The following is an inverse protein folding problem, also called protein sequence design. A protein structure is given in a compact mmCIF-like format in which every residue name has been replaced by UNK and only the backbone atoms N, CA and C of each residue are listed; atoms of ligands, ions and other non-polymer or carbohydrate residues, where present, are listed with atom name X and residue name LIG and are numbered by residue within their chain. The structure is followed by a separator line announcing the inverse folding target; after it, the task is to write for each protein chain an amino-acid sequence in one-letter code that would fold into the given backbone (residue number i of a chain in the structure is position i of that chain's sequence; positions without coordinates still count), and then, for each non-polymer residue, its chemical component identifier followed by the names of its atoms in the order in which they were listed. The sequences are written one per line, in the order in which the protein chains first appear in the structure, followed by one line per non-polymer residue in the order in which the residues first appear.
data_IF_810690740958
#
_entry.id   IF_810690740958
#
_cell.length_a   1.000
_cell.length_b   1.000
_cell.length_c   1.000
_cell.angle_alpha   90.00
_cell.angle_beta   90.00
_cell.angle_gamma   90.00
#
_symmetry.space_group_name_H-M   'P 1'
#
loop_
_entity.id
_entity.type
_entity.pdbx_description
1 polymer ?
#
# COMPACT_ATOMS: atom_id res chain seq x y z
N UNK A 1 21.90 2.48 21.81
CA UNK A 1 20.23 1.91 22.01
C UNK A 1 20.48 0.65 22.68
N UNK A 2 19.65 0.72 23.10
CA UNK A 2 18.93 -0.57 24.30
C UNK A 2 18.06 -1.93 23.11
N UNK A 3 18.36 -2.99 23.91
CA UNK A 3 17.18 -4.17 23.22
C UNK A 3 15.91 -3.47 22.49
N UNK A 4 15.82 -3.11 24.11
CA UNK A 4 13.75 -2.64 23.70
C UNK A 4 13.70 -1.56 22.80
N UNK A 5 14.09 -0.83 22.58
CA UNK A 5 14.37 0.34 21.39
C UNK A 5 14.70 -0.30 20.33
N UNK A 6 15.43 -1.51 20.17
CA UNK A 6 15.43 -2.08 18.74
C UNK A 6 14.68 -3.21 18.31
N UNK A 7 14.26 -3.49 19.14
CA UNK A 7 12.46 -4.23 19.53
C UNK A 7 11.61 -3.20 18.80
N UNK A 8 11.21 -1.96 19.66
CA UNK A 8 10.26 -1.12 19.52
C UNK A 8 10.31 -0.72 18.32
N UNK A 9 11.84 -0.51 17.73
CA UNK A 9 11.93 -0.07 16.16
C UNK A 9 11.38 -0.66 15.17
N UNK A 10 11.80 -2.09 14.95
CA UNK A 10 11.34 -3.59 14.41
C UNK A 10 9.87 -3.45 13.94
N UNK A 11 9.64 -3.30 15.75
CA UNK A 11 7.83 -3.68 15.55
C UNK A 11 7.17 -2.44 14.61
N UNK A 12 7.13 -1.44 15.37
CA UNK A 12 6.79 -0.04 14.44
C UNK A 12 7.19 0.00 12.93
N UNK A 13 8.58 -0.56 12.31
CA UNK A 13 8.04 -0.56 11.10
C UNK A 13 7.66 -1.90 10.52
N UNK A 14 7.46 -3.22 11.47
CA UNK A 14 6.44 -4.19 10.41
C UNK A 14 4.87 -3.55 11.03
N UNK A 15 4.63 -2.96 11.75
CA UNK A 15 3.73 -2.31 11.55
C UNK A 15 3.36 -1.39 10.23
N UNK A 16 3.69 -0.86 10.02
CA UNK A 16 3.97 0.54 9.01
C UNK A 16 3.82 -0.10 7.70
N UNK A 17 4.62 -1.25 7.49
CA UNK A 17 4.52 -2.12 6.31
C UNK A 17 2.82 -2.91 6.14
N UNK A 18 2.68 -3.71 7.10
CA UNK A 18 1.08 -4.28 7.49
C UNK A 18 0.39 -3.01 6.79
N UNK A 19 0.31 -2.07 7.90
CA UNK A 19 -0.73 -0.94 7.48
C UNK A 19 -0.36 -0.38 6.01
N UNK A 20 0.46 -0.34 5.47
CA UNK A 20 0.84 0.19 4.21
C UNK A 20 0.15 -1.34 3.36
N UNK A 21 -0.08 -2.13 3.29
CA UNK A 21 -0.52 -3.28 2.32
C UNK A 21 -1.65 -3.66 2.58
N UNK A 22 -2.09 -3.35 3.90
CA UNK A 22 -3.24 -3.38 4.10
C UNK A 22 -4.45 -1.95 3.67
N UNK A 23 -3.48 -0.64 3.16
CA UNK A 23 -4.40 0.09 2.83
C UNK A 23 -4.66 0.17 1.29
N UNK A 24 -3.13 -0.73 0.78
CA UNK A 24 -3.41 -1.06 -0.35
C UNK A 24 -4.67 -1.94 -0.73
N UNK A 25 -5.04 -3.10 -0.21
CA UNK A 25 -5.68 -3.94 -0.54
C UNK A 25 -7.09 -3.56 -1.23
N UNK A 26 -7.20 -2.44 0.41
CA UNK A 26 -8.79 -1.60 0.37
C UNK A 26 -8.72 -0.67 -0.89
N UNK A 27 -7.45 0.05 -1.32
CA UNK A 27 -7.56 0.65 -2.58
C UNK A 27 -7.66 -0.08 -3.66
N UNK A 28 -7.71 -1.35 -3.43
CA UNK A 28 -7.39 -1.91 -5.31
C UNK A 28 -8.55 -2.71 -4.86
N UNK A 29 -9.62 -3.40 -3.77
CA UNK A 29 -10.78 -3.77 -3.85
C UNK A 29 -11.73 -2.53 -3.84
N UNK A 30 -11.52 -1.14 -3.56
CA UNK A 30 -12.37 0.52 -4.03
C UNK A 30 -11.99 0.38 -5.27
N UNK A 31 -11.03 0.09 -6.25
CA UNK A 31 -10.95 -0.08 -7.56
C UNK A 31 -12.24 -0.66 -8.49
N UNK A 32 -11.75 -2.19 -7.92
CA UNK A 32 -12.12 -3.50 -8.14
C UNK A 32 -13.88 -3.07 -8.07
N UNK A 33 -14.48 -2.55 -7.38
CA UNK A 33 -15.57 -2.19 -6.73
C UNK A 33 -16.35 -1.45 -7.57
N UNK A 34 -15.72 -0.18 -7.94
CA UNK A 34 -15.59 1.00 -8.80
C UNK A 34 -16.13 0.82 -10.39
N UNK A 35 -14.71 -0.84 -10.58
CA UNK A 35 -15.13 -1.12 -11.91
C UNK A 35 -16.11 -1.84 -12.22
N UNK A 36 -16.71 -2.70 -11.02
CA UNK A 36 -17.64 -3.46 -11.51
C UNK A 36 -18.85 -2.80 -11.63
N UNK A 37 -18.94 -1.31 -10.66
CA UNK A 37 -20.61 -0.77 -10.97
C UNK A 37 -20.06 0.41 -12.49
N UNK A 38 -18.79 0.13 -13.16
CA UNK A 38 -18.85 0.80 -14.40
C UNK A 38 -19.51 0.56 -15.77
N UNK A 39 -20.49 0.94 -16.55
CA UNK A 39 -21.06 0.17 -17.72
C UNK A 39 -20.37 -0.16 -18.84
N UNK A 40 -18.44 -0.21 -18.58
CA UNK A 40 -18.24 -0.68 -19.71
C UNK A 40 -18.18 -2.29 -19.78
N UNK A 41 -18.72 -2.75 -18.82
CA UNK A 41 -19.34 -4.22 -19.17
C UNK A 41 -20.01 -4.41 -20.18
N UNK A 42 -19.88 -4.05 -21.17
CA UNK A 42 -20.96 -4.46 -22.21
C UNK A 42 -22.29 -3.81 -22.60
N UNK A 43 -22.33 -2.72 -22.70
CA UNK A 43 -23.50 -2.12 -23.21
C UNK A 43 -24.38 -2.27 -24.69
N UNK A 44 -25.30 -2.58 -25.14
CA UNK A 44 -25.44 -2.78 -26.60
C UNK A 44 -25.71 -1.67 -26.97
N UNK A 45 -25.69 -1.77 -28.76
CA UNK A 45 -25.35 -0.29 -29.05
C UNK A 45 -26.76 0.40 -29.31
N UNK A 46 -26.56 1.25 -28.80
CA UNK A 46 -28.03 2.26 -28.55
C UNK A 46 -27.81 3.18 -27.34
N UNK A 47 -27.08 3.24 -26.12
CA UNK A 47 -27.33 4.03 -25.03
C UNK A 47 -25.97 4.55 -24.94
N UNK A 48 -26.41 6.11 -24.24
CA UNK A 48 -25.13 6.61 -24.16
C UNK A 48 -24.03 7.21 -23.30
N UNK A 49 -23.41 7.75 -24.16
CA UNK A 49 -21.63 7.59 -23.37
C UNK A 49 -21.78 8.42 -22.13
N UNK A 50 -20.43 7.44 -21.16
CA UNK A 50 -20.65 7.41 -20.00
C UNK A 50 -20.36 8.97 -19.09
N UNK A 51 -20.79 8.97 -18.53
CA UNK A 51 -20.65 10.38 -17.37
C UNK A 51 -19.66 10.58 -17.00
N UNK A 52 -18.63 11.75 -17.21
CA UNK A 52 -17.54 12.30 -17.08
C UNK A 52 -17.13 12.12 -15.44
N UNK A 53 -18.03 11.86 -14.71
CA UNK A 53 -18.02 11.88 -13.40
C UNK A 53 -17.11 10.51 -13.04
N UNK A 54 -17.52 9.57 -13.74
CA UNK A 54 -17.02 7.76 -13.21
C UNK A 54 -15.60 8.07 -13.64
N UNK A 55 -15.26 8.53 -14.97
CA UNK A 55 -14.31 8.47 -15.62
C UNK A 55 -12.90 9.27 -14.71
N UNK A 56 -13.41 10.34 -14.11
CA UNK A 56 -12.53 10.93 -13.08
C UNK A 56 -12.34 10.28 -11.44
N UNK A 57 -13.46 10.11 -11.01
CA UNK A 57 -13.64 8.88 -10.06
C UNK A 57 -12.31 7.73 -10.18
N UNK A 58 -12.44 6.51 -11.41
CA UNK A 58 -12.04 5.81 -12.03
C UNK A 58 -10.36 5.86 -12.02
N UNK A 59 -9.92 7.31 -12.36
CA UNK A 59 -8.56 7.89 -12.50
C UNK A 59 -8.62 8.08 -11.09
N UNK A 60 -9.00 9.28 -10.25
CA UNK A 60 -8.54 9.11 -8.64
C UNK A 60 -8.08 7.87 -8.09
N UNK A 61 -9.24 6.93 -8.04
CA UNK A 61 -8.62 5.34 -7.77
C UNK A 61 -7.40 4.83 -7.79
N UNK A 62 -6.87 5.20 -9.18
CA UNK A 62 -6.15 4.31 -10.01
C UNK A 62 -4.96 4.71 -9.85
N UNK A 63 -4.78 6.64 -9.20
CA UNK A 63 -3.79 7.38 -8.53
C UNK A 63 -3.53 6.74 -7.16
N UNK A 64 -4.79 6.63 -6.44
CA UNK A 64 -4.85 6.16 -5.11
C UNK A 64 -3.86 4.54 -4.77
N UNK A 65 -4.50 4.09 -5.94
CA UNK A 65 -3.33 2.66 -5.87
C UNK A 65 -1.59 2.44 -6.32
N UNK A 66 -1.35 3.18 -7.20
CA UNK A 66 -0.05 4.01 -7.53
C UNK A 66 0.56 4.56 -6.00
N UNK A 67 -0.23 5.48 -5.75
CA UNK A 67 0.37 5.86 -4.13
C UNK A 67 0.91 4.83 -3.41
N UNK A 68 -0.08 4.23 -3.09
CA UNK A 68 -0.11 3.07 -1.87
C UNK A 68 0.96 2.08 -2.22
N UNK A 69 0.89 1.68 -3.20
CA UNK A 69 2.36 0.98 -3.92
C UNK A 69 3.46 1.69 -3.93
N UNK A 70 3.60 3.01 -3.98
CA UNK A 70 4.83 3.72 -3.87
C UNK A 70 5.08 3.63 -2.17
N UNK A 71 4.03 3.60 -1.48
CA UNK A 71 3.99 3.71 0.25
C UNK A 71 4.59 2.22 0.58
N UNK A 72 3.69 1.07 -0.02
CA UNK A 72 4.15 -0.02 0.73
C UNK A 72 6.10 -0.50 0.29
N UNK A 73 6.46 0.03 -0.75
CA UNK A 73 7.67 0.18 -1.27
C UNK A 73 9.28 0.77 -0.23
N UNK A 74 7.80 1.96 0.35
CA UNK A 74 8.73 2.87 1.07
C UNK A 74 9.10 1.96 1.93
N UNK A 75 7.83 1.82 2.89
CA UNK A 75 8.25 1.26 4.27
C UNK A 75 9.08 -0.22 4.37
N UNK A 76 8.79 -0.54 3.17
CA UNK A 76 9.70 -1.75 3.17
C UNK A 76 11.23 -1.63 2.90
N UNK A 77 11.66 -0.62 2.35
CA UNK A 77 12.94 -0.07 2.23
C UNK A 77 13.42 0.30 3.40
N UNK A 78 12.51 0.94 4.32
CA UNK A 78 12.33 1.47 6.11
C UNK A 78 13.47 0.37 6.49
N UNK A 79 12.08 -0.55 6.42
CA UNK A 79 12.47 -2.22 7.41
C UNK A 79 13.86 -2.46 6.60
N UNK A 80 14.08 -2.74 5.35
CA UNK A 80 15.12 -3.13 5.48
C UNK A 80 17.05 -2.19 5.51
N UNK A 81 16.74 -1.00 5.48
CA UNK A 81 17.53 0.02 6.15
C UNK A 81 17.56 -0.27 7.23
N UNK A 82 17.03 -0.31 8.08
CA UNK A 82 17.08 -0.75 9.57
C UNK A 82 17.38 -2.37 9.80
N UNK A 83 17.29 -3.20 9.19
CA UNK A 83 17.91 -4.32 8.93
C UNK A 83 19.46 -4.44 8.78
N UNK A 84 20.31 -3.17 7.85
CA UNK A 84 21.67 -2.84 7.79
C UNK A 84 21.89 -2.12 8.85
N UNK A 85 21.10 -1.49 9.26
CA UNK A 85 21.69 -0.49 10.12
C UNK A 85 22.02 -1.53 11.55
N UNK A 86 21.14 -2.48 11.92
CA UNK A 86 21.23 -3.20 13.17
C UNK A 86 22.54 -4.14 12.82
N UNK A 87 23.10 -4.90 11.09
CA UNK A 87 23.63 -5.79 10.82
C UNK A 87 24.83 -4.68 11.28
N UNK A 88 25.15 -3.59 11.29
CA UNK A 88 26.31 -2.90 11.25
C UNK A 88 26.83 -2.84 12.82
N UNK A 89 25.54 -2.32 13.47
CA UNK A 89 25.34 -2.30 15.05
C UNK A 89 25.76 -3.43 16.23
N UNK A 90 26.09 -4.49 14.72
CA UNK A 90 26.16 -6.00 15.85
C UNK A 90 24.80 -5.87 16.28
N UNK A 91 23.95 -5.68 16.13
CA UNK A 91 22.60 -6.04 17.06
C UNK A 91 22.26 -7.37 16.95
N UNK A 92 21.94 -8.26 17.97
CA UNK A 92 21.83 -9.28 17.73
C UNK A 92 20.22 -9.66 16.61
N UNK A 93 20.20 -11.33 16.49
CA UNK A 93 18.78 -11.38 15.85
C UNK A 93 18.00 -10.98 16.70
N UNK A 94 17.77 -11.86 17.53
CA UNK A 94 16.70 -11.70 18.64
C UNK A 94 16.51 -10.61 19.14
N UNK A 95 16.80 -9.23 19.01
CA UNK A 95 16.52 -8.20 19.53
C UNK A 95 15.45 -7.28 18.58
N UNK A 96 15.78 -8.14 17.40
CA UNK A 96 15.13 -8.09 15.38
C UNK A 96 13.50 -8.12 16.01
N UNK A 97 13.46 -9.67 16.33
CA UNK A 97 12.34 -10.21 16.61
C UNK A 97 10.84 -9.66 17.60
#
# INVERSE_FOLDING_TARGET
ATKTEWRARFQQARDEVQKARTDLEKAEKALETGAEKSPWSVAPPGVQATTPTESSANFSLSQEVKHQREEVKRTEKHLRDLEVEANLAGVPAEWRE
#
